data_IF_877309710025
#
_entry.id   IF_877309710025
#
_cell.length_a   1.000
_cell.length_b   1.000
_cell.length_c   1.000
_cell.angle_alpha   90.00
_cell.angle_beta   90.00
_cell.angle_gamma   90.00
#
_symmetry.space_group_name_H-M   'P 1'
#
loop_
_entity.id
_entity.type
_entity.pdbx_description
1 polymer ?
#
# COMPACT_ATOMS: atom_id res chain seq x y z
N UNK A 1 -47.15 19.45 -1.48
CA UNK A 1 -45.79 19.32 -1.26
C UNK A 1 -44.99 19.65 -2.83
N UNK A 2 -44.89 21.00 -2.21
CA UNK A 2 -43.80 21.94 -3.02
C UNK A 2 -42.88 21.21 -4.19
N UNK A 3 -43.17 21.17 -5.30
CA UNK A 3 -41.79 20.67 -5.89
C UNK A 3 -41.07 21.91 -6.11
N UNK A 4 -39.67 21.62 -5.63
CA UNK A 4 -38.54 23.29 -6.09
C UNK A 4 -38.57 22.73 -7.80
N UNK A 5 -38.77 24.22 -8.44
CA UNK A 5 -38.50 24.10 -9.81
C UNK A 5 -37.14 23.59 -10.40
N UNK A 6 -37.47 23.06 -11.66
CA UNK A 6 -36.35 22.42 -11.67
C UNK A 6 -35.37 23.19 -12.61
N UNK A 7 -34.11 23.27 -11.70
CA UNK A 7 -33.05 24.00 -11.69
C UNK A 7 -32.55 24.68 -13.16
N UNK A 8 -32.19 25.59 -13.76
CA UNK A 8 -31.74 26.09 -14.84
C UNK A 8 -30.57 25.34 -15.47
N UNK A 9 -30.10 25.44 -16.76
CA UNK A 9 -28.84 24.90 -16.58
C UNK A 9 -27.60 25.95 -16.12
N UNK A 10 -27.79 27.28 -16.03
CA UNK A 10 -27.06 27.76 -15.74
C UNK A 10 -26.84 27.93 -14.21
N UNK A 11 -27.82 27.93 -13.58
CA UNK A 11 -28.30 27.33 -12.02
C UNK A 11 -27.75 26.04 -11.81
N UNK A 12 -27.24 24.87 -12.63
CA UNK A 12 -26.50 23.67 -12.53
C UNK A 12 -24.98 23.96 -12.17
N UNK A 13 -24.80 24.86 -12.95
CA UNK A 13 -23.71 25.07 -13.62
C UNK A 13 -22.62 25.95 -12.78
N UNK A 14 -23.29 26.58 -12.09
CA UNK A 14 -22.91 27.53 -11.28
C UNK A 14 -22.90 26.60 -9.74
N UNK A 15 -23.77 25.33 -9.55
CA UNK A 15 -23.32 24.66 -8.10
C UNK A 15 -22.47 23.82 -8.50
N UNK A 16 -22.17 23.42 -9.30
CA UNK A 16 -20.94 22.91 -9.61
C UNK A 16 -19.87 23.29 -9.59
N UNK A 17 -19.64 24.96 -9.99
CA UNK A 17 -18.30 25.55 -9.94
C UNK A 17 -18.35 25.23 -8.42
N UNK A 18 -19.14 25.88 -7.59
CA UNK A 18 -19.35 26.15 -6.08
C UNK A 18 -18.81 25.14 -5.82
N UNK A 19 -19.23 23.93 -6.03
CA UNK A 19 -19.16 22.62 -5.30
C UNK A 19 -17.25 22.39 -6.02
N UNK A 20 -17.08 22.53 -6.46
CA UNK A 20 -15.36 22.30 -7.37
C UNK A 20 -14.76 22.95 -6.29
N UNK A 21 -14.99 24.71 -6.10
CA UNK A 21 -13.96 25.62 -5.30
C UNK A 21 -14.08 25.20 -3.77
N UNK A 22 -15.51 24.17 -3.49
CA UNK A 22 -15.23 24.37 -2.00
C UNK A 22 -14.25 23.20 -1.86
N UNK A 23 -14.39 22.18 -3.03
CA UNK A 23 -13.35 21.04 -2.35
C UNK A 23 -12.07 20.69 -2.90
N UNK A 24 -11.78 21.78 -3.85
CA UNK A 24 -10.71 22.30 -3.74
C UNK A 24 -9.89 22.96 -2.92
N UNK A 25 -10.75 23.79 -2.39
CA UNK A 25 -10.48 24.59 -0.50
C UNK A 25 -10.48 23.54 0.46
N UNK A 26 -11.23 22.70 0.47
CA UNK A 26 -11.19 21.43 1.37
C UNK A 26 -9.74 20.74 1.08
N UNK A 27 -9.77 20.57 0.48
CA UNK A 27 -7.97 19.30 -0.67
C UNK A 27 -6.84 20.63 -0.17
N UNK A 28 -6.76 21.52 -0.59
CA UNK A 28 -5.96 22.73 0.30
C UNK A 28 -5.32 22.92 1.19
N UNK A 29 -7.23 22.88 2.63
CA UNK A 29 -7.04 23.05 4.14
C UNK A 29 -6.25 21.38 4.16
N UNK A 30 -6.38 20.45 3.85
CA UNK A 30 -6.17 19.17 4.25
C UNK A 30 -5.45 18.40 3.11
N UNK A 31 -3.82 18.43 2.44
CA UNK A 31 -3.75 18.13 1.57
C UNK A 31 -3.42 16.35 1.34
N UNK A 32 -2.88 16.09 2.92
CA UNK A 32 -2.78 14.50 3.05
C UNK A 32 -3.70 14.07 3.74
N UNK A 33 -3.15 12.54 3.83
CA UNK A 33 -4.10 11.23 4.45
C UNK A 33 -3.97 9.98 5.06
N UNK A 34 -3.80 9.93 6.08
CA UNK A 34 -3.51 8.79 6.68
C UNK A 34 -3.98 7.81 6.51
N UNK A 35 -3.79 6.70 5.96
CA UNK A 35 -4.81 5.69 5.58
C UNK A 35 -4.47 4.09 6.62
N UNK A 36 -4.92 3.41 7.19
CA UNK A 36 -4.76 2.33 7.94
C UNK A 36 -5.97 1.63 7.71
N UNK A 37 -5.64 0.64 7.06
CA UNK A 37 -6.92 -0.69 6.96
C UNK A 37 -6.65 -1.93 7.89
N UNK A 38 -7.49 -2.73 8.88
CA UNK A 38 -7.83 -3.93 9.15
C UNK A 38 -8.23 -4.39 8.16
N UNK A 39 -7.77 -6.25 8.41
CA UNK A 39 -8.29 -7.14 7.04
C UNK A 39 -7.78 -8.41 7.77
N UNK A 40 -8.89 -9.61 6.64
CA UNK A 40 -8.97 -10.73 7.28
C UNK A 40 -7.62 -11.47 6.95
N UNK A 41 -6.86 -11.03 6.02
CA UNK A 41 -5.28 -11.78 5.62
C UNK A 41 -3.89 -10.82 5.23
N UNK A 42 -3.33 -11.52 4.56
CA UNK A 42 -1.76 -10.87 3.89
C UNK A 42 -2.39 -10.00 2.37
N UNK A 43 -3.08 -10.74 1.89
CA UNK A 43 -2.92 -10.74 0.66
C UNK A 43 -4.60 -10.08 -0.04
N UNK A 44 -4.40 -8.84 -0.81
CA UNK A 44 -5.44 -8.45 -1.29
C UNK A 44 -6.70 -9.21 -2.15
N UNK A 45 -5.88 -10.25 -2.52
CA UNK A 45 -6.29 -11.21 -3.46
C UNK A 45 -7.12 -12.22 -2.84
N UNK A 46 -7.40 -12.47 -2.14
CA UNK A 46 -8.12 -13.78 -1.31
C UNK A 46 -7.96 -13.27 0.19
N UNK A 47 -8.31 -12.57 0.67
CA UNK A 47 -8.79 -11.32 2.00
C UNK A 47 -9.61 -10.04 1.60
N UNK A 48 -10.06 -10.30 2.99
CA UNK A 48 -11.12 -8.53 2.86
C UNK A 48 -10.48 -7.30 3.41
N UNK A 49 -10.69 -6.27 3.12
CA UNK A 49 -10.85 -5.19 4.49
C UNK A 49 -11.92 -5.39 5.36
N UNK A 50 -11.66 -5.12 6.70
CA UNK A 50 -13.05 -5.14 7.91
C UNK A 50 -12.61 -4.05 8.81
N UNK A 51 -11.70 -2.81 8.47
CA UNK A 51 -12.24 -1.39 8.82
C UNK A 51 -11.12 -0.92 8.23
N UNK A 52 -11.58 0.60 7.81
CA UNK A 52 -10.10 1.80 7.35
C UNK A 52 -10.17 2.90 8.57
N UNK A 53 -9.55 3.12 8.86
CA UNK A 53 -9.16 4.82 9.53
C UNK A 53 -8.45 5.66 8.29
N UNK A 54 -8.83 6.94 8.17
CA UNK A 54 -8.65 7.65 7.45
C UNK A 54 -8.02 9.37 8.50
N UNK A 55 -6.90 9.96 8.64
CA UNK A 55 -7.06 11.06 9.33
C UNK A 55 -6.50 11.80 8.06
N UNK A 56 -7.19 13.27 7.63
CA UNK A 56 -6.75 14.18 6.93
C UNK A 56 -5.98 14.99 7.50
N UNK A 57 -5.00 15.43 6.50
CA UNK A 57 -3.75 16.06 8.12
C UNK A 57 -3.87 17.55 6.81
N UNK A 58 -3.78 18.53 7.12
CA UNK A 58 -3.21 20.22 6.98
C UNK A 58 -1.74 19.96 6.58
N UNK A 59 -0.93 20.78 6.16
CA UNK A 59 -0.08 21.23 5.11
C UNK A 59 1.18 20.89 6.51
N UNK A 60 0.82 21.63 7.58
CA UNK A 60 1.56 21.28 8.95
C UNK A 60 1.85 19.82 9.46
N UNK A 61 0.69 18.94 8.86
CA UNK A 61 1.10 17.60 9.57
C UNK A 61 -0.33 17.49 10.21
N UNK A 62 -1.30 18.49 10.44
CA UNK A 62 -2.19 18.55 11.68
C UNK A 62 -3.38 17.68 11.54
N UNK A 63 -3.97 16.86 12.31
CA UNK A 63 -5.55 16.20 11.85
C UNK A 63 -6.70 17.39 12.21
N UNK A 64 -7.01 17.34 10.44
CA UNK A 64 -8.44 18.44 10.15
C UNK A 64 -9.63 17.31 10.77
N UNK A 65 -9.82 16.02 9.93
CA UNK A 65 -11.26 15.33 10.29
C UNK A 65 -10.40 13.91 9.52
N UNK A 66 -11.43 12.75 10.60
CA UNK A 66 -11.22 11.97 11.21
C UNK A 66 -12.15 10.89 10.60
N UNK A 67 -12.07 9.69 10.59
CA UNK A 67 -13.15 8.97 9.30
C UNK A 67 -12.48 7.81 10.32
N UNK A 68 -13.38 6.60 10.55
CA UNK A 68 -13.11 5.05 10.94
C UNK A 68 -14.64 4.75 10.42
N UNK A 69 -14.23 2.99 10.28
CA UNK A 69 -15.57 2.75 9.88
C UNK A 69 -15.53 1.07 9.76
N UNK A 70 -16.07 0.20 10.67
CA UNK A 70 -15.88 -1.16 10.48
C UNK A 70 -17.21 -1.67 8.86
N UNK A 71 -16.24 -2.87 8.47
CA UNK A 71 -17.09 -3.18 7.46
C UNK A 71 -17.53 -4.78 7.73
N UNK A 72 -19.00 -5.15 7.09
CA UNK A 72 -19.07 -6.79 6.81
C UNK A 72 -18.57 -6.66 5.38
N UNK A 73 -17.87 -7.95 5.76
CA UNK A 73 -17.08 -8.32 4.34
C UNK A 73 -18.59 -9.49 3.21
N UNK A 74 -19.37 -10.01 4.19
CA UNK A 74 -20.07 -10.94 3.73
C UNK A 74 -19.74 -12.23 3.68
N UNK A 75 -18.40 -12.38 3.94
CA UNK A 75 -17.54 -13.61 4.02
C UNK A 75 -16.80 -13.92 5.88
N UNK A 76 -15.99 -15.38 5.98
CA UNK A 76 -15.24 -15.18 6.72
C UNK A 76 -13.98 -14.13 7.03
N UNK A 77 -14.53 -13.41 8.75
CA UNK A 77 -13.88 -11.98 9.12
C UNK A 77 -12.16 -12.44 9.53
N UNK A 78 -12.16 -14.11 9.36
CA UNK A 78 -10.42 -14.19 9.59
C UNK A 78 -10.68 -14.17 11.16
N UNK A 79 -9.05 -14.78 11.66
CA UNK A 79 -8.90 -14.41 13.27
C UNK A 79 -9.41 -13.27 14.01
N UNK A 80 -10.32 -12.87 15.18
CA UNK A 80 -10.20 -11.91 15.87
C UNK A 80 -8.87 -10.93 16.13
N UNK A 81 -7.91 -11.79 16.86
CA UNK A 81 -6.79 -11.24 17.19
C UNK A 81 -5.90 -10.61 16.37
N UNK A 82 -6.49 -10.93 14.84
CA UNK A 82 -6.11 -9.86 13.85
C UNK A 82 -6.53 -8.36 13.46
N UNK A 83 -7.28 -8.61 13.82
CA UNK A 83 -8.07 -7.11 13.93
C UNK A 83 -9.31 -6.83 14.85
N UNK A 84 -9.35 -7.05 16.26
CA UNK A 84 -9.91 -6.89 17.20
C UNK A 84 -11.59 -6.75 17.97
N UNK A 85 -12.24 -6.53 16.06
CA UNK A 85 -13.54 -6.68 15.71
C UNK A 85 -14.03 -7.63 15.91
N UNK A 86 -15.50 -8.00 17.20
CA UNK A 86 -16.99 -8.83 17.60
C UNK A 86 -17.58 -8.68 16.44
N UNK A 87 -17.97 -10.29 16.45
CA UNK A 87 -18.82 -11.19 16.00
C UNK A 87 -20.11 -10.54 15.84
N UNK A 88 -20.45 -9.32 17.24
CA UNK A 88 -21.63 -8.59 16.97
C UNK A 88 -21.22 -7.44 16.09
N UNK A 89 -19.98 -6.44 16.18
CA UNK A 89 -19.69 -5.48 15.59
C UNK A 89 -19.89 -5.87 14.16
N UNK A 90 -19.37 -6.70 13.66
CA UNK A 90 -19.40 -7.45 11.82
C UNK A 90 -20.96 -7.25 11.72
N UNK A 91 -21.99 -8.22 12.67
CA UNK A 91 -23.14 -8.03 12.18
C UNK A 91 -23.90 -6.55 12.08
N UNK A 92 -24.05 -5.85 12.28
CA UNK A 92 -24.55 -4.50 12.53
C UNK A 92 -23.46 -3.53 11.77
N UNK A 93 -22.13 -3.99 11.13
CA UNK A 93 -21.40 -3.54 10.24
C UNK A 93 -21.68 -3.17 8.88
N UNK A 94 -21.88 -1.84 8.50
CA UNK A 94 -21.85 -1.89 6.93
C UNK A 94 -21.34 -2.42 5.70
N UNK A 95 -21.83 -2.80 4.73
CA UNK A 95 -20.76 -2.96 3.13
C UNK A 95 -20.32 -1.82 3.33
N UNK A 96 -18.77 -2.36 2.58
CA UNK A 96 -17.87 -1.33 1.98
C UNK A 96 -18.97 -0.33 0.73
N UNK A 97 -19.91 -0.48 0.18
CA UNK A 97 -20.46 -0.15 -1.47
C UNK A 97 -21.00 1.44 -0.29
N UNK A 98 -21.40 1.10 0.88
CA UNK A 98 -22.05 2.30 1.62
C UNK A 98 -21.44 3.40 1.45
N UNK A 99 -19.87 3.34 1.87
CA UNK A 99 -18.94 3.93 2.40
C UNK A 99 -18.47 4.56 1.09
N UNK A 100 -17.89 4.04 -0.10
CA UNK A 100 -17.44 4.01 -0.68
C UNK A 100 -16.99 5.25 -1.38
N UNK A 101 -18.26 5.97 -1.45
CA UNK A 101 -18.60 7.90 -2.45
C UNK A 101 -16.95 8.70 -1.07
N UNK A 102 -17.85 8.14 0.02
CA UNK A 102 -17.43 9.25 1.22
C UNK A 102 -15.77 9.15 1.57
N UNK A 103 -15.45 7.63 1.21
CA UNK A 103 -13.92 7.55 1.28
C UNK A 103 -12.98 8.02 0.07
N UNK A 104 -13.97 7.96 -1.12
CA UNK A 104 -13.34 8.38 -1.94
C UNK A 104 -13.35 10.13 -2.15
N UNK A 105 -14.17 11.20 -1.45
CA UNK A 105 -14.28 11.94 -1.09
C UNK A 105 -12.92 12.42 -0.04
N UNK A 106 -12.77 11.36 0.93
CA UNK A 106 -11.72 11.45 1.88
C UNK A 106 -10.32 11.61 0.92
N UNK A 107 -9.89 10.48 0.01
CA UNK A 107 -8.87 10.30 -0.71
C UNK A 107 -8.68 10.83 -1.68
N UNK A 108 -9.52 11.20 -2.33
CA UNK A 108 -9.17 12.19 -3.93
C UNK A 108 -8.39 12.91 -3.56
N UNK A 109 -7.29 13.57 -4.96
CA UNK A 109 -6.60 14.87 -5.07
C UNK A 109 -5.77 14.91 -3.41
N UNK A 110 -5.57 13.75 -2.71
CA UNK A 110 -4.64 14.26 -1.51
C UNK A 110 -3.63 13.36 -2.49
N UNK A 111 -2.20 13.23 -1.29
CA UNK A 111 -0.97 12.71 -0.95
C UNK A 111 -1.69 11.82 0.28
N UNK A 112 -1.82 10.29 -0.28
CA UNK A 112 -1.82 9.21 0.94
C UNK A 112 -0.62 9.09 1.75
N UNK A 113 -0.64 8.95 3.01
CA UNK A 113 0.12 8.02 3.85
C UNK A 113 -0.17 6.83 4.24
N UNK A 114 0.98 6.33 3.90
CA UNK A 114 0.57 4.78 4.68
C UNK A 114 1.47 3.76 4.95
N UNK A 115 1.70 2.76 5.85
CA UNK A 115 2.39 2.03 6.65
C UNK A 115 1.98 0.82 5.32
N UNK A 116 3.44 0.35 4.83
CA UNK A 116 3.32 -0.76 3.80
C UNK A 116 2.12 -0.73 2.40
N UNK A 117 2.66 0.89 2.00
CA UNK A 117 1.72 0.73 0.95
C UNK A 117 0.65 -0.06 -0.20
N UNK A 118 1.86 -1.09 -0.97
CA UNK A 118 1.22 -2.04 -1.35
C UNK A 118 0.53 -2.63 -1.00
N UNK A 119 0.41 -3.13 0.18
CA UNK A 119 -0.48 -4.02 0.99
C UNK A 119 -1.70 -3.15 1.04
N UNK A 120 -1.80 -1.88 1.88
CA UNK A 120 -3.01 -1.25 2.25
C UNK A 120 -3.48 -0.40 1.04
N UNK A 121 -2.79 -0.13 0.28
CA UNK A 121 -3.73 0.36 -1.23
C UNK A 121 -4.38 -0.67 -2.02
N UNK A 122 -3.31 -1.44 -2.24
CA UNK A 122 -4.16 -3.01 -2.63
C UNK A 122 -5.72 -3.28 -2.14
N UNK A 123 -6.15 -3.09 -1.06
CA UNK A 123 -7.11 -3.09 -0.19
C UNK A 123 -8.08 -2.35 -0.50
N UNK A 124 -7.45 -1.55 -0.33
CA UNK A 124 -8.17 0.42 -0.02
C UNK A 124 -9.01 0.15 -2.07
N UNK A 125 -8.23 -0.07 -2.88
CA UNK A 125 -8.32 -0.24 -4.49
C UNK A 125 -9.35 -1.32 -4.79
N UNK A 126 -9.08 -2.74 -4.36
CA UNK A 126 -9.58 -3.80 -4.29
C UNK A 126 -11.39 -3.99 -3.57
N UNK A 127 -11.35 -3.21 -2.57
CA UNK A 127 -12.71 -3.29 -2.05
C UNK A 127 -13.15 -1.97 -3.15
N UNK A 128 -12.74 -0.86 -3.26
CA UNK A 128 -13.50 0.29 -4.16
C UNK A 128 -13.58 -0.66 -5.32
N UNK A 129 -12.78 -1.29 -6.30
CA UNK A 129 -13.44 -1.82 -7.67
C UNK A 129 -14.80 -3.02 -6.98
N UNK A 130 -14.53 -3.63 -6.19
CA UNK A 130 -15.75 -4.80 -6.01
C UNK A 130 -16.78 -3.69 -6.03
N UNK A 131 -16.78 -2.75 -4.71
CA UNK A 131 -18.28 -2.13 -4.47
C UNK A 131 -18.75 -1.09 -4.92
N UNK A 132 -18.17 -0.99 -6.28
CA UNK A 132 -18.12 -0.09 -7.52
C UNK A 132 -18.89 -1.17 -8.66
N UNK A 133 -18.48 -2.42 -8.99
CA UNK A 133 -18.99 -3.34 -9.72
C UNK A 133 -20.06 -3.88 -9.22
N UNK A 134 -20.29 -4.02 -7.91
CA UNK A 134 -21.58 -4.47 -7.20
C UNK A 134 -22.64 -3.36 -6.97
N UNK A 135 -22.53 -2.46 -7.12
CA UNK A 135 -23.34 -1.35 -7.36
C UNK A 135 -23.86 -1.20 -9.17
N UNK A 136 -23.05 -1.46 -9.93
CA UNK A 136 -23.38 -1.45 -11.61
C UNK A 136 -23.94 -2.67 -11.69
N UNK A 137 -23.57 -3.91 -10.91
CA UNK A 137 -24.58 -4.78 -11.08
C UNK A 137 -26.21 -4.46 -10.69
N UNK A 138 -26.35 -4.19 -9.79
CA UNK A 138 -27.46 -3.45 -9.28
C UNK A 138 -28.10 -2.55 -9.78
N UNK A 139 -27.82 -1.62 -10.75
CA UNK A 139 -28.08 -0.68 -11.36
C UNK A 139 -28.73 -0.73 -12.56
N UNK A 140 -28.35 -2.21 -13.51
CA UNK A 140 -28.42 -2.53 -14.44
C UNK A 140 -29.37 -3.65 -14.44
N UNK A 141 -29.66 -3.94 -12.95
CA UNK A 141 -31.16 -5.04 -13.01
C UNK A 141 -32.27 -3.96 -13.00
N UNK A 142 -32.40 -3.29 -12.18
CA UNK A 142 -33.39 -1.75 -11.64
C UNK A 142 -33.88 -1.25 -13.29
N UNK A 143 -33.01 -1.34 -14.29
CA UNK A 143 -33.20 -0.14 -15.53
C UNK A 143 -33.31 -0.94 -16.54
N UNK A 144 -33.83 -2.23 -16.41
CA UNK A 144 -34.23 -2.69 -18.07
C UNK A 144 -35.40 -2.52 -18.23
N UNK A 145 -35.51 -1.32 -19.14
CA UNK A 145 -36.72 -0.64 -19.71
C UNK A 145 -36.30 1.06 -19.30
N UNK A 146 -35.52 1.73 -19.02
CA UNK A 146 -34.90 3.58 -18.81
C UNK A 146 -33.47 3.55 -19.50
N UNK A 147 -33.62 3.92 -20.68
CA UNK A 147 -32.21 4.76 -20.96
C UNK A 147 -31.35 5.57 -19.88
N UNK A 148 -30.72 5.49 -19.13
CA UNK A 148 -30.37 6.18 -18.22
C UNK A 148 -29.13 5.26 -17.52
N UNK A 149 -27.85 5.45 -18.07
CA UNK A 149 -26.68 4.58 -17.46
C UNK A 149 -26.75 5.60 -16.27
N UNK A 150 -27.02 5.57 -14.86
CA UNK A 150 -26.31 5.83 -13.86
C UNK A 150 -24.51 6.01 -13.72
N UNK A 151 -23.96 7.02 -13.00
CA UNK A 151 -22.77 6.82 -13.37
C UNK A 151 -22.34 6.34 -11.45
N UNK A 152 -21.41 5.11 -11.81
CA UNK A 152 -21.94 4.30 -10.62
C UNK A 152 -20.81 4.78 -9.35
N UNK A 153 -19.43 5.82 -9.92
CA UNK A 153 -18.75 6.15 -9.13
C UNK A 153 -17.05 5.69 -10.07
N UNK A 154 -15.96 5.95 -9.28
CA UNK A 154 -14.76 5.27 -9.74
C UNK A 154 -14.17 5.16 -8.55
N UNK A 155 -12.81 4.39 -8.64
CA UNK A 155 -11.88 4.37 -7.10
C UNK A 155 -11.36 5.42 -6.99
N UNK A 156 -10.95 5.71 -5.67
CA UNK A 156 -10.32 6.51 -5.66
C UNK A 156 -9.22 7.43 -6.24
N UNK A 157 -8.48 8.65 -6.60
CA UNK A 157 -8.03 8.80 -7.14
C UNK A 157 -6.75 10.34 -6.45
N UNK A 158 -6.01 9.95 -5.62
CA UNK A 158 -4.52 10.55 -4.81
C UNK A 158 -3.87 11.11 -6.01
N UNK A 159 -3.13 12.03 -5.32
CA UNK A 159 -2.09 12.39 -6.40
C UNK A 159 -0.79 12.37 -6.88
N UNK A 160 -0.42 10.85 -5.18
CA UNK A 160 0.80 10.87 -4.80
C UNK A 160 0.58 9.71 -3.29
N UNK A 161 1.62 8.75 -3.17
CA UNK A 161 1.26 7.53 -2.32
C UNK A 161 2.83 7.53 -1.55
N UNK A 162 2.72 7.96 -0.35
CA UNK A 162 3.92 8.13 0.12
C UNK A 162 3.82 6.27 1.25
N UNK A 163 5.09 5.33 1.65
CA UNK A 163 5.22 4.36 2.35
C UNK A 163 6.09 4.73 3.46
N UNK A 164 5.62 4.47 4.51
CA UNK A 164 6.02 5.10 5.44
C UNK A 164 7.24 3.58 6.14
N UNK A 165 7.05 2.59 5.42
CA UNK A 165 7.80 1.55 6.20
C UNK A 165 9.26 1.45 4.92
N UNK A 166 8.94 1.43 3.83
CA UNK A 166 9.68 1.82 2.67
C UNK A 166 10.71 3.04 2.93
N UNK A 167 10.49 3.67 3.32
CA UNK A 167 11.07 5.02 3.70
C UNK A 167 11.97 4.75 4.79
N UNK A 168 10.82 4.37 6.06
CA UNK A 168 12.65 3.97 7.33
C UNK A 168 13.55 3.20 6.86
N UNK A 169 13.60 1.78 5.94
CA UNK A 169 14.28 1.17 5.32
C UNK A 169 15.59 2.54 4.50
N UNK A 170 14.84 2.96 3.13
CA UNK A 170 16.20 3.65 2.56
C UNK A 170 16.82 5.51 3.83
N UNK A 171 16.33 5.12 4.86
CA UNK A 171 16.79 5.79 6.13
C UNK A 171 18.16 5.07 6.76
N UNK A 172 18.26 3.27 6.31
CA UNK A 172 19.16 2.83 6.84
C UNK A 172 18.89 1.98 8.33
N UNK A 173 17.57 2.17 8.87
CA UNK A 173 17.29 1.69 10.10
C UNK A 173 16.93 0.36 10.28
N UNK A 174 17.54 -0.63 11.22
CA UNK A 174 17.69 -1.29 11.92
C UNK A 174 16.47 -1.87 11.74
N UNK A 175 15.63 -2.42 10.90
CA UNK A 175 14.06 -2.73 11.54
C UNK A 175 14.09 -4.17 11.55
N UNK A 176 13.87 -4.96 12.95
CA UNK A 176 13.84 -5.93 13.01
C UNK A 176 12.51 -6.34 13.27
N UNK A 177 11.98 -5.19 13.64
CA UNK A 177 10.28 -5.43 13.51
C UNK A 177 9.30 -4.37 12.78
N UNK A 178 8.95 -4.89 11.31
CA UNK A 178 8.26 -3.87 10.85
C UNK A 178 6.78 -3.52 10.97
N UNK A 179 5.82 -4.14 11.88
CA UNK A 179 5.21 -3.08 12.43
C UNK A 179 5.25 -2.10 12.93
N UNK A 180 3.95 -1.06 12.86
CA UNK A 180 3.71 0.34 12.89
C UNK A 180 4.57 1.32 14.67
N UNK A 181 4.59 -0.14 15.56
CA UNK A 181 4.41 0.18 16.50
C UNK A 181 6.49 0.11 16.78
N UNK A 182 6.67 -0.80 16.31
CA UNK A 182 8.43 -1.33 16.32
C UNK A 182 8.89 -0.03 15.49
N UNK A 183 8.63 0.14 14.78
CA UNK A 183 9.49 1.55 13.64
C UNK A 183 8.97 2.69 14.41
N UNK A 184 7.95 3.13 15.00
CA UNK A 184 7.74 4.21 15.73
C UNK A 184 9.00 4.47 17.03
N UNK A 185 8.87 3.25 17.01
CA UNK A 185 10.13 3.09 18.53
C UNK A 185 11.39 3.46 17.88
N UNK A 186 12.02 2.60 17.04
CA UNK A 186 13.08 2.69 15.76
C UNK A 186 13.54 4.38 16.11
N UNK A 187 12.24 5.24 15.70
CA UNK A 187 12.41 6.50 15.40
C UNK A 187 12.51 7.46 16.52
N UNK A 188 12.58 6.74 17.77
CA UNK A 188 12.08 7.15 19.38
C UNK A 188 10.57 7.91 19.36
N UNK A 189 10.03 8.07 18.60
CA UNK A 189 8.77 7.90 18.88
C UNK A 189 7.77 7.05 20.17
N UNK A 190 7.19 7.82 21.25
CA UNK A 190 6.51 7.30 21.96
C UNK A 190 5.69 6.07 21.53
N UNK A 191 5.78 5.37 21.79
CA UNK A 191 4.47 3.90 21.30
C UNK A 191 4.56 2.88 22.27
N UNK A 192 3.02 1.80 22.68
CA UNK A 192 3.49 0.87 23.31
C UNK A 192 3.62 -0.45 22.31
N UNK A 193 3.89 -1.29 23.05
CA UNK A 193 4.75 -2.45 23.00
C UNK A 193 3.85 -2.86 21.33
N UNK A 194 5.01 -3.52 20.48
CA UNK A 194 4.61 -4.08 19.13
C UNK A 194 4.09 -5.51 19.58
N UNK A 195 4.58 -6.35 20.31
CA UNK A 195 4.24 -7.16 20.92
C UNK A 195 2.77 -7.16 21.55
N UNK A 196 1.85 -8.68 21.07
CA UNK A 196 0.59 -8.72 21.27
C UNK A 196 0.33 -8.82 22.67
N UNK A 197 -0.45 -8.30 23.31
CA UNK A 197 -1.23 -8.06 24.68
C UNK A 197 -2.40 -8.63 25.10
N UNK A 198 -2.83 -8.91 25.98
CA UNK A 198 -3.72 -9.11 26.34
C UNK A 198 -4.64 -8.20 26.99
N UNK A 199 -4.29 -6.99 27.20
CA UNK A 199 -5.14 -5.48 27.39
C UNK A 199 -5.03 -5.07 26.07
N UNK A 200 -4.15 -5.09 25.13
CA UNK A 200 -4.67 -4.67 23.76
C UNK A 200 -5.64 -5.27 22.99
N UNK A 201 -5.35 -6.36 23.13
CA UNK A 201 -6.77 -7.18 22.63
C UNK A 201 -8.28 -6.95 22.86
N UNK A 202 -8.09 -6.14 24.09
CA UNK A 202 -9.41 -6.35 24.64
C UNK A 202 -9.79 -4.82 24.87
N UNK A 203 -9.24 -3.62 23.85
CA UNK A 203 -9.38 -2.39 23.51
C UNK A 203 -10.62 -2.86 22.40
N UNK A 204 -11.41 -1.33 22.19
CA UNK A 204 -12.38 -1.64 21.28
C UNK A 204 -11.60 -1.37 19.31
N UNK A 205 -11.44 -1.80 18.99
CA UNK A 205 -11.28 -2.03 17.15
C UNK A 205 -11.17 -1.03 16.51
N UNK A 206 -11.73 0.20 17.56
CA UNK A 206 -11.81 1.93 16.47
C UNK A 206 -10.58 2.29 17.97
N UNK A 207 -10.27 2.37 18.65
CA UNK A 207 -9.47 3.22 19.54
C UNK A 207 -7.99 2.74 18.97
N UNK A 208 -7.75 1.25 18.84
CA UNK A 208 -6.39 0.57 18.12
C UNK A 208 -6.12 0.89 17.24
N UNK A 209 -7.59 1.15 15.92
CA UNK A 209 -7.19 1.72 14.72
C UNK A 209 -6.55 3.04 14.53
N UNK A 210 -6.86 3.85 15.43
CA UNK A 210 -6.83 5.50 15.19
C UNK A 210 -5.51 5.47 16.12
N UNK A 211 -5.06 4.68 17.19
CA UNK A 211 -3.82 5.15 17.65
C UNK A 211 -2.90 4.43 16.58
N UNK A 212 -2.86 3.34 15.70
CA UNK A 212 -2.38 3.29 14.63
C UNK A 212 -1.96 4.17 13.20
N UNK A 213 -2.93 4.43 13.38
CA UNK A 213 -2.99 5.49 12.33
C UNK A 213 -2.18 6.87 12.92
N UNK A 214 -2.88 7.37 13.64
CA UNK A 214 -1.61 8.47 14.46
C UNK A 214 -0.31 7.83 14.74
N UNK A 215 0.25 6.55 15.02
CA UNK A 215 1.36 6.76 14.82
C UNK A 215 1.96 6.42 13.34
N UNK A 216 1.38 6.20 12.43
CA UNK A 216 1.91 6.29 11.07
C UNK A 216 1.96 7.57 10.48
N UNK A 217 1.08 8.62 11.12
CA UNK A 217 1.16 10.60 11.06
C UNK A 217 2.79 10.63 11.64
N UNK A 218 2.85 9.77 12.57
CA UNK A 218 4.01 10.71 13.79
C UNK A 218 4.97 10.15 12.86
N UNK A 219 5.03 8.78 12.71
CA UNK A 219 6.55 8.29 11.48
C UNK A 219 6.82 9.39 10.38
N UNK A 220 5.51 9.85 9.67
CA UNK A 220 5.90 10.39 8.60
C UNK A 220 6.61 11.64 8.73
N UNK A 221 5.97 12.08 9.96
CA UNK A 221 6.27 13.67 10.51
C UNK A 221 8.02 13.72 11.00
N UNK A 222 8.21 12.48 11.63
CA UNK A 222 9.64 12.38 12.13
C UNK A 222 10.54 11.72 10.55
N UNK A 223 10.16 11.93 9.75
CA UNK A 223 11.37 10.91 8.58
C UNK A 223 11.98 12.30 7.49
N UNK A 224 12.88 11.75 6.97
CA UNK A 224 13.60 13.05 6.07
C UNK A 224 12.79 12.89 5.12
N UNK A 225 12.20 13.90 4.57
CA UNK A 225 11.61 14.05 3.15
C UNK A 225 12.09 14.03 1.59
N UNK A 226 13.60 13.92 1.77
CA UNK A 226 14.13 13.66 1.08
C UNK A 226 14.24 12.29 0.66
N UNK A 227 14.56 11.23 1.33
CA UNK A 227 14.85 9.72 1.17
C UNK A 227 12.68 9.39 1.14
N UNK A 228 11.70 9.83 1.13
CA UNK A 228 10.50 9.62 1.22
C UNK A 228 10.61 8.60 0.06
N UNK A 229 9.66 7.51 0.02
CA UNK A 229 9.34 6.58 -0.51
C UNK A 229 7.95 7.20 -1.22
N UNK A 230 8.12 7.87 -2.52
CA UNK A 230 6.95 8.44 -3.21
C UNK A 230 6.76 7.59 -4.02
N UNK A 231 5.39 6.70 -4.50
CA UNK A 231 5.23 6.55 -5.84
C UNK A 231 3.61 7.70 -6.55
N UNK A 232 3.78 7.38 -8.04
CA UNK A 232 2.63 7.55 -8.88
C UNK A 232 1.62 6.71 -8.62
N UNK A 233 0.56 6.69 -8.21
CA UNK A 233 -0.30 5.85 -8.56
C UNK A 233 -0.77 5.63 -10.01
N UNK A 234 -0.26 5.89 -10.51
CA UNK A 234 -0.80 5.55 -12.38
C UNK A 234 0.24 4.85 -12.88
N UNK A 235 1.80 4.71 -11.96
CA UNK A 235 2.83 3.71 -11.99
C UNK A 235 2.76 2.36 -11.51
N UNK A 236 1.43 1.96 -10.76
CA UNK A 236 1.18 1.37 -9.64
C UNK A 236 0.44 0.09 -10.72
N UNK A 237 0.57 -1.53 -10.84
CA UNK A 237 -0.34 -2.43 -10.62
C UNK A 237 -0.32 -3.30 -9.68
N UNK A 238 -1.17 -4.39 -9.45
CA UNK A 238 -1.91 -5.24 -8.58
C UNK A 238 -0.61 -6.36 -9.30
N UNK A 239 0.01 -6.99 -8.24
CA UNK A 239 0.48 -8.06 -8.25
C UNK A 239 -0.37 -9.60 -8.25
N UNK A 240 0.04 -10.89 -8.84
CA UNK A 240 -1.01 -11.79 -8.24
C UNK A 240 -1.72 -11.83 -7.24
N UNK A 241 -1.05 -11.41 -5.81
CA UNK A 241 -1.56 -11.24 -4.69
C UNK A 241 -2.26 -10.43 -4.34
N UNK A 242 -2.55 -9.72 -5.59
CA UNK A 242 -3.48 -7.81 -5.29
C UNK A 242 -2.31 -7.03 -5.05
N UNK A 243 -1.69 -7.27 -3.95
CA UNK A 243 -0.59 -6.16 -3.72
C UNK A 243 -0.14 -5.04 -4.78
N UNK A 244 -0.33 -3.48 -4.76
CA UNK A 244 0.31 -2.93 -5.67
C UNK A 244 1.36 -2.42 -5.63
N UNK A 245 2.20 -2.95 -7.00
CA UNK A 245 3.67 -2.53 -6.93
C UNK A 245 3.95 -1.96 -8.02
N UNK A 246 5.21 -1.33 -8.13
CA UNK A 246 5.21 -0.67 -9.69
C UNK A 246 5.15 -1.59 -10.63
N UNK A 247 5.02 -1.07 -11.80
CA UNK A 247 5.30 -1.63 -13.48
C UNK A 247 6.10 -2.26 -13.77
N UNK A 248 7.32 -1.33 -13.25
CA UNK A 248 8.45 -2.29 -13.42
C UNK A 248 9.05 -3.36 -12.67
N UNK A 249 8.69 -3.72 -11.44
CA UNK A 249 8.96 -4.80 -10.56
C UNK A 249 7.86 -6.14 -11.16
N UNK A 250 6.58 -5.47 -11.36
CA UNK A 250 5.66 -6.59 -11.67
C UNK A 250 5.60 -7.07 -13.19
N UNK A 251 6.27 -6.40 -14.19
CA UNK A 251 6.71 -6.84 -15.50
C UNK A 251 7.97 -7.80 -15.28
N UNK A 252 9.02 -7.35 -14.99
CA UNK A 252 10.32 -7.78 -14.52
C UNK A 252 10.41 -9.49 -13.80
N UNK A 253 8.96 -9.61 -12.85
CA UNK A 253 8.51 -10.60 -12.21
C UNK A 253 8.11 -11.75 -13.47
N UNK A 254 6.96 -11.21 -14.62
CA UNK A 254 6.73 -11.95 -15.67
C UNK A 254 7.31 -11.79 -17.00
N UNK A 255 8.65 -11.22 -16.96
CA UNK A 255 9.69 -11.60 -17.61
C UNK A 255 9.99 -12.72 -18.28
N UNK A 256 9.83 -13.29 -19.13
CA UNK A 256 10.99 -14.80 -19.73
C UNK A 256 12.06 -13.73 -20.31
N UNK A 257 13.29 -15.05 -19.33
CA UNK A 257 14.67 -15.13 -19.74
C UNK A 257 14.93 -16.07 -20.75
N UNK A 258 15.25 -16.26 -22.28
CA UNK A 258 15.58 -17.18 -22.87
C UNK A 258 17.08 -17.54 -22.64
N UNK A 259 17.61 -16.91 -22.03
CA UNK A 259 19.05 -17.46 -21.81
C UNK A 259 18.70 -18.65 -20.29
N UNK A 260 19.66 -19.47 -20.50
CA UNK A 260 19.30 -20.39 -19.40
C UNK A 260 19.99 -19.95 -17.81
N UNK A 261 19.91 -20.36 -16.93
CA UNK A 261 20.93 -19.67 -15.55
C UNK A 261 22.20 -20.42 -15.65
N UNK A 262 23.26 -19.90 -15.65
CA UNK A 262 24.54 -20.36 -15.60
C UNK A 262 25.41 -20.92 -14.54
N UNK A 263 23.91 -20.80 -13.23
CA UNK A 263 24.47 -21.18 -11.86
C UNK A 263 25.11 -19.67 -11.12
N UNK A 264 25.53 -20.11 -10.05
CA UNK A 264 25.36 -19.15 -8.65
C UNK A 264 26.71 -18.28 -9.22
N UNK A 265 26.61 -16.88 -8.79
CA UNK A 265 27.03 -16.03 -8.94
C UNK A 265 28.48 -16.24 -7.99
N UNK A 266 29.67 -16.16 -8.61
CA UNK A 266 31.17 -16.32 -8.18
C UNK A 266 31.31 -14.48 -7.33
N UNK A 267 31.64 -13.91 -6.54
CA UNK A 267 32.20 -13.10 -6.34
C UNK A 267 33.75 -12.46 -6.57
N UNK A 268 33.78 -11.10 -7.34
CA UNK A 268 34.73 -10.90 -8.31
C UNK A 268 34.64 -11.34 -9.58
N UNK A 269 33.61 -12.35 -9.70
CA UNK A 269 33.59 -12.35 -11.56
C UNK A 269 32.72 -11.52 -12.16
N UNK A 270 32.41 -11.33 -13.24
CA UNK A 270 31.26 -10.45 -13.73
C UNK A 270 30.07 -11.10 -13.70
N UNK A 271 28.69 -10.17 -13.75
CA UNK A 271 27.37 -11.14 -13.62
C UNK A 271 27.03 -11.37 -15.34
N UNK A 272 26.23 -12.91 -15.36
CA UNK A 272 26.19 -13.21 -16.57
C UNK A 272 25.14 -12.92 -17.19
N UNK A 273 24.14 -12.83 -18.34
CA UNK A 273 23.11 -13.31 -18.70
C UNK A 273 22.10 -14.24 -18.80
N UNK A 274 21.26 -14.31 -18.01
CA UNK A 274 20.51 -15.38 -17.68
C UNK A 274 20.74 -15.98 -15.88
N UNK A 275 21.78 -14.91 -15.13
CA UNK A 275 21.29 -14.96 -13.99
C UNK A 275 20.00 -14.82 -13.12
N UNK A 276 19.54 -15.31 -12.03
CA UNK A 276 18.70 -15.03 -11.63
C UNK A 276 18.94 -14.17 -10.23
N UNK A 277 18.63 -13.42 -9.84
CA UNK A 277 18.97 -11.99 -9.24
C UNK A 277 17.36 -12.10 -7.83
N UNK A 278 17.71 -12.06 -6.93
CA UNK A 278 16.36 -11.42 -6.17
C UNK A 278 16.83 -9.99 -5.34
N UNK A 279 15.90 -9.28 -4.89
CA UNK A 279 16.21 -8.05 -4.18
C UNK A 279 15.23 -8.04 -2.87
N UNK A 280 16.49 -7.85 -1.91
CA UNK A 280 15.56 -7.77 -0.45
C UNK A 280 15.00 -6.35 -0.22
N UNK A 281 14.57 -6.54 0.70
CA UNK A 281 13.29 -5.24 1.44
C UNK A 281 14.34 -4.46 1.82
N UNK A 282 15.36 -4.64 2.49
CA UNK A 282 16.58 -3.91 3.10
C UNK A 282 17.56 -2.73 2.50
N UNK A 283 17.36 -3.08 0.87
CA UNK A 283 18.11 -2.27 0.37
C UNK A 283 17.53 -0.76 0.90
N UNK A 284 18.46 0.25 0.01
CA UNK A 284 18.30 1.82 0.46
C UNK A 284 18.07 2.52 -0.66
N UNK A 285 18.57 1.82 -2.13
CA UNK A 285 18.60 2.26 -3.22
C UNK A 285 16.70 2.10 -3.49
N UNK A 286 16.19 2.96 -4.64
CA UNK A 286 15.06 2.71 -5.00
C UNK A 286 15.09 0.91 -5.61
N UNK A 287 14.49 -0.07 -5.17
CA UNK A 287 14.22 -1.06 -6.10
C UNK A 287 14.01 -1.26 -7.51
N UNK A 288 13.05 -0.44 -7.86
CA UNK A 288 12.87 0.00 -9.55
C UNK A 288 14.27 0.36 -10.01
N UNK A 289 15.48 1.01 -9.72
CA UNK A 289 16.31 1.12 -10.28
C UNK A 289 17.54 -0.31 -10.29
N UNK A 290 17.74 -0.85 -9.03
CA UNK A 290 18.05 -2.51 -9.25
C UNK A 290 17.53 -3.25 -10.09
N UNK A 291 16.11 -3.39 -10.51
CA UNK A 291 15.32 -4.51 -10.88
C UNK A 291 15.91 -3.89 -12.09
N UNK A 292 15.45 -2.77 -12.75
CA UNK A 292 15.44 -2.33 -14.31
C UNK A 292 17.37 -2.76 -14.38
N UNK A 293 18.06 -2.21 -13.55
CA UNK A 293 19.98 -2.32 -13.76
C UNK A 293 19.87 -3.48 -14.48
N UNK A 294 19.19 -4.92 -12.83
CA UNK A 294 19.33 -6.41 -13.58
C UNK A 294 18.83 -6.69 -14.95
N UNK A 295 17.99 -6.63 -14.92
CA UNK A 295 17.13 -6.58 -16.15
C UNK A 295 17.63 -6.31 -17.78
N UNK A 296 18.15 -4.88 -17.84
CA UNK A 296 18.93 -4.49 -18.78
C UNK A 296 19.68 -5.07 -19.19
N UNK A 297 20.68 -5.61 -18.60
CA UNK A 297 22.02 -6.56 -18.56
C UNK A 297 21.48 -8.16 -18.85
N UNK A 298 20.44 -8.41 -18.99
CA UNK A 298 19.73 -9.70 -19.21
C UNK A 298 19.94 -10.43 -18.72
N UNK A 299 19.45 -10.37 -16.85
CA UNK A 299 18.97 -10.96 -16.07
C UNK A 299 17.46 -11.22 -15.63
N UNK A 300 17.67 -12.65 -14.96
CA UNK A 300 16.27 -12.63 -14.38
C UNK A 300 15.97 -11.88 -13.03
N UNK A 301 14.67 -11.62 -12.65
CA UNK A 301 14.20 -10.56 -11.73
C UNK A 301 13.28 -11.86 -11.01
N UNK A 302 13.40 -12.37 -9.84
CA UNK A 302 12.59 -12.82 -9.08
C UNK A 302 12.44 -12.54 -7.79
N UNK A 303 11.22 -12.75 -7.20
CA UNK A 303 10.22 -11.94 -5.94
C UNK A 303 10.79 -13.06 -4.85
N UNK A 304 11.23 -14.08 -5.32
CA UNK A 304 11.23 -15.08 -4.30
C UNK A 304 12.61 -15.87 -4.10
N UNK A 305 13.43 -16.03 -3.39
CA UNK A 305 14.35 -16.60 -3.59
C UNK A 305 14.55 -18.44 -3.52
N UNK A 306 14.38 -18.76 -4.50
CA UNK A 306 14.69 -19.90 -4.93
C UNK A 306 15.67 -20.95 -4.99
N UNK A 307 15.92 -21.99 -5.35
CA UNK A 307 17.69 -22.59 -5.55
C UNK A 307 17.68 -22.40 -6.91
N UNK A 308 17.50 -21.89 -8.21
CA UNK A 308 17.73 -21.09 -8.62
C UNK A 308 18.56 -19.70 -9.09
N UNK A 309 18.27 -18.69 -7.86
CA UNK A 309 18.73 -17.56 -7.49
C UNK A 309 20.17 -17.68 -7.69
N UNK A 310 20.92 -16.77 -8.10
CA UNK A 310 21.93 -16.91 -8.15
C UNK A 310 23.01 -15.66 -7.64
N UNK A 311 22.22 -15.07 -6.67
CA UNK A 311 22.60 -13.70 -6.51
C UNK A 311 21.48 -12.95 -5.42
N UNK A 312 21.46 -12.39 -4.49
CA UNK A 312 20.95 -11.70 -3.42
C UNK A 312 21.32 -10.23 -3.57
N UNK A 313 20.44 -8.96 -4.00
CA UNK A 313 21.03 -7.85 -3.56
C UNK A 313 20.31 -7.52 -2.12
N UNK A 314 20.94 -6.99 -1.10
CA UNK A 314 20.97 -6.79 -0.03
C UNK A 314 21.91 -6.00 1.07
N UNK A 315 21.53 -4.83 1.72
CA UNK A 315 22.29 -3.97 2.53
C UNK A 315 22.81 -4.63 3.50
N UNK A 316 21.81 -5.74 4.67
CA UNK A 316 22.30 -5.79 5.98
C UNK A 316 22.90 -7.26 5.92
N UNK A 317 24.44 -6.88 6.19
CA UNK A 317 25.37 -8.41 6.32
C UNK A 317 25.40 -8.78 7.52
N UNK A 318 24.78 -8.39 8.51
CA UNK A 318 25.22 -9.15 9.87
C UNK A 318 23.49 -9.31 10.45
N UNK A 319 23.06 -10.07 11.18
CA UNK A 319 21.80 -10.78 11.71
C UNK A 319 20.45 -10.95 10.56
N UNK A 320 21.18 -11.31 9.65
CA UNK A 320 20.21 -11.57 8.47
C UNK A 320 18.87 -12.02 9.11
N UNK A 321 17.68 -12.13 8.39
CA UNK A 321 16.30 -12.09 8.19
C UNK A 321 16.17 -12.57 7.59
N UNK A 322 14.74 -12.90 6.79
CA UNK A 322 13.87 -13.00 6.13
C UNK A 322 14.60 -13.58 4.60
N UNK A 323 14.71 -12.66 3.81
CA UNK A 323 15.41 -12.96 1.90
C UNK A 323 16.91 -13.35 2.38
N UNK A 324 17.54 -12.31 2.97
CA UNK A 324 18.81 -12.96 3.54
C UNK A 324 19.23 -13.76 4.26
N UNK A 325 18.91 -14.14 4.99
CA UNK A 325 19.19 -15.81 5.91
C UNK A 325 18.55 -17.12 5.06
N UNK A 326 17.67 -16.71 4.43
CA UNK A 326 17.28 -17.95 3.06
C UNK A 326 18.02 -17.74 2.06
N UNK A 327 18.65 -17.20 1.57
CA UNK A 327 19.91 -17.05 0.73
C UNK A 327 21.48 -17.34 1.24
N UNK A 328 21.59 -16.59 2.51
CA UNK A 328 22.69 -17.47 3.11
C UNK A 328 22.89 -18.54 3.48
N UNK A 329 21.35 -19.39 4.07
CA UNK A 329 21.40 -20.55 4.25
C UNK A 329 21.98 -21.43 3.00
N UNK A 330 21.62 -21.26 1.86
CA UNK A 330 21.53 -22.09 0.41
C UNK A 330 22.88 -21.14 -0.34
N UNK A 331 23.57 -21.08 0.38
CA UNK A 331 25.00 -20.03 -0.24
C UNK A 331 25.17 -19.18 -1.03
N UNK A 332 23.55 -18.92 -1.14
CA UNK A 332 23.53 -17.62 -2.54
C UNK A 332 24.55 -16.52 -1.82
N UNK A 333 25.48 -15.66 -2.86
CA UNK A 333 26.24 -14.58 -2.37
C UNK A 333 25.31 -13.58 -2.49
N UNK A 334 25.73 -12.37 -1.37
CA UNK A 334 24.93 -11.60 -1.30
C UNK A 334 26.01 -10.29 -1.75
N UNK A 335 25.58 -9.09 -2.45
CA UNK A 335 25.55 -7.95 -2.73
C UNK A 335 24.91 -6.80 -2.62
N UNK A 336 25.49 -5.34 -2.15
CA UNK A 336 25.55 -4.65 -1.57
C UNK A 336 24.08 -3.97 -2.57
N UNK A 337 23.22 -2.99 -2.77
CA UNK A 337 22.78 -2.50 -3.97
C UNK A 337 23.48 -1.68 -4.63
N UNK A 338 24.33 -0.78 -3.69
CA UNK A 338 25.34 0.02 -4.95
C UNK A 338 26.25 -1.29 -5.79
N UNK A 339 26.92 -1.89 -5.03
CA UNK A 339 27.94 -2.91 -5.72
C UNK A 339 27.35 -3.59 -6.86
N UNK A 340 26.26 -4.24 -6.57
CA UNK A 340 24.85 -4.89 -7.80
C UNK A 340 24.70 -3.58 -8.82
N UNK A 341 24.74 -2.49 -8.44
CA UNK A 341 24.93 -1.48 -9.63
C UNK A 341 26.03 -1.33 -10.69
N UNK A 342 27.06 -1.24 -9.74
CA UNK A 342 28.53 -1.40 -10.37
C UNK A 342 28.78 -2.48 -11.14
N UNK A 343 28.23 -3.61 -10.50
CA UNK A 343 28.72 -5.04 -11.52
C UNK A 343 27.50 -4.68 -12.91
N UNK A 344 26.44 -4.52 -12.76
CA UNK A 344 25.30 -4.21 -13.73
C UNK A 344 25.84 -3.61 -14.81
N UNK A 345 26.66 -2.33 -14.87
CA UNK A 345 27.46 -1.03 -15.25
C UNK A 345 28.77 -1.56 -16.27
N UNK A 346 29.17 -3.17 -15.66
CA UNK A 346 30.79 -3.61 -16.07
C UNK A 346 30.01 -5.14 -16.63
N UNK A 347 28.75 -5.23 -17.36
CA UNK A 347 28.37 -6.10 -18.25
C UNK A 347 28.18 -5.98 -19.58
#
# INVERSE_FOLDING_TARGET
MTNKPAQTPQEREAARRERREARERAIAAAPFAVVHAETTGIHPSTARMVSLTILTLSPEGEVVDDFFAIFNPGTDTGPRHLHGISDEEFVQARTFERSVRQVNALLDGRTLIMHNMPRTWGFVLGESKSALRTLQRRSRNRNRGRRGRRRVGRPPRPVALIDTLATARRMGLPLEDTRVRAVARELGIAAPSPVASKERALLPAETVSRETASLVRAIYLAQDPNVLATYDPTSLKADRFGLQRSIVRVDAMDATVEVENPGVFVPGNSLQPGMEFVVSPDVELDPDLIISSGVDVGLKYSEKVSRQTSVLVCNRTSELRGKAMHADRKGIPLVSDEEFLELCRAV
#
